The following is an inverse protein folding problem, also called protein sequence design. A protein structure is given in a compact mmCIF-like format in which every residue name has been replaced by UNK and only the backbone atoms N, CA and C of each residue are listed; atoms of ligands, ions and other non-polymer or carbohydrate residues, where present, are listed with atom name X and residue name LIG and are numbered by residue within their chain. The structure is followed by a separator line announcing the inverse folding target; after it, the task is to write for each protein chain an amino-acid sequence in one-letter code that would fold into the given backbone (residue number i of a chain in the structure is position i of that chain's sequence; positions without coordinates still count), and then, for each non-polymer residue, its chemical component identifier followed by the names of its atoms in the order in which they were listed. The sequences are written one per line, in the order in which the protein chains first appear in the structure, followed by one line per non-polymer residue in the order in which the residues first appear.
data_IF_247891325594
#
_entry.id   IF_247891325594
#
_cell.length_a   1.000
_cell.length_b   1.000
_cell.length_c   1.000
_cell.angle_alpha   90.00
_cell.angle_beta   90.00
_cell.angle_gamma   90.00
#
_symmetry.space_group_name_H-M   'P 1'
#
loop_
_entity.id
_entity.type
_entity.pdbx_description
1 polymer ?
#
# COMPACT_ATOMS: atom_id res chain seq x y z
N UNK A 1 0.45 -12.08 -15.19
CA UNK A 1 1.50 -11.38 -15.11
C UNK A 1 2.46 -11.63 -15.40
N UNK A 2 3.92 -11.42 -15.88
CA UNK A 2 5.06 -12.34 -15.89
C UNK A 2 5.98 -11.09 -15.20
N UNK A 3 7.30 -11.77 -14.62
CA UNK A 3 7.68 -11.11 -13.67
C UNK A 3 8.57 -9.58 -14.49
N UNK A 4 8.83 -10.09 -15.80
CA UNK A 4 9.38 -9.02 -16.77
C UNK A 4 8.51 -8.01 -16.65
N UNK A 5 7.06 -7.93 -16.83
CA UNK A 5 6.24 -6.80 -17.16
C UNK A 5 5.55 -6.28 -15.72
N UNK A 6 6.15 -6.94 -14.94
CA UNK A 6 5.63 -6.72 -13.50
C UNK A 6 6.45 -5.21 -12.83
N UNK A 7 5.57 -3.92 -12.77
CA UNK A 7 6.00 -3.22 -12.35
C UNK A 7 6.60 -3.07 -11.27
N UNK A 8 6.38 -3.89 -10.14
CA UNK A 8 6.94 -4.04 -9.17
C UNK A 8 7.66 -4.44 -8.90
N UNK A 9 8.51 -5.61 -9.85
CA UNK A 9 9.39 -6.48 -9.40
C UNK A 9 11.26 -4.98 -10.10
N UNK A 10 10.64 -4.21 -10.38
CA UNK A 10 11.46 -2.94 -10.65
C UNK A 10 11.63 -2.38 -9.23
N UNK A 11 13.28 -2.08 -9.30
CA UNK A 11 13.82 -1.62 -8.08
C UNK A 11 13.83 -0.01 -8.06
N UNK A 12 14.28 0.56 -9.02
CA UNK A 12 14.67 2.06 -9.45
C UNK A 12 13.93 3.05 -8.97
N UNK A 13 12.62 2.98 -8.08
CA UNK A 13 12.06 3.67 -7.35
C UNK A 13 11.60 3.45 -6.04
N UNK A 14 12.65 2.26 -5.63
CA UNK A 14 12.35 2.74 -4.28
C UNK A 14 12.60 3.82 -3.23
N UNK A 15 12.54 3.99 -2.07
CA UNK A 15 12.44 4.78 -1.54
C UNK A 15 13.21 4.72 0.23
N UNK A 16 12.53 3.56 0.89
CA UNK A 16 13.02 2.54 1.51
C UNK A 16 13.10 1.52 1.43
N UNK A 17 14.39 0.37 1.87
CA UNK A 17 14.28 -1.25 1.72
C UNK A 17 14.66 -1.75 2.78
N UNK A 18 14.42 -2.90 2.98
CA UNK A 18 15.41 -4.20 3.70
C UNK A 18 15.85 -5.02 2.86
N UNK A 19 15.91 -6.40 3.71
CA UNK A 19 16.41 -7.83 2.96
C UNK A 19 15.02 -7.89 2.29
N UNK A 20 14.16 -7.99 2.00
CA UNK A 20 13.07 -9.02 1.67
C UNK A 20 11.69 -7.95 0.84
N UNK A 21 11.26 -6.27 1.29
CA UNK A 21 10.82 -5.70 1.13
C UNK A 21 11.32 -4.16 0.70
N UNK A 22 10.36 -3.55 0.03
CA UNK A 22 11.08 -2.01 -0.56
C UNK A 22 9.25 -1.10 -0.24
N UNK A 23 9.78 0.08 -0.53
CA UNK A 23 8.48 0.92 -0.40
C UNK A 23 8.76 2.08 -1.30
N UNK A 24 7.63 2.51 -2.38
CA UNK A 24 7.73 3.38 -3.62
C UNK A 24 6.65 4.50 -3.07
N UNK A 25 6.78 5.79 -4.39
CA UNK A 25 4.97 6.28 -3.79
C UNK A 25 4.47 4.97 -5.41
N UNK A 26 3.19 5.57 -5.00
CA UNK A 26 2.26 5.16 -6.48
C UNK A 26 1.97 6.10 -7.15
N UNK A 27 2.08 5.81 -8.13
CA UNK A 27 2.10 6.45 -9.79
C UNK A 27 0.99 7.33 -9.91
N UNK A 28 -0.25 6.60 -8.96
CA UNK A 28 -1.52 6.97 -9.45
C UNK A 28 -1.79 7.61 -7.90
N UNK A 29 -1.28 8.06 -7.38
CA UNK A 29 -1.47 8.62 -5.76
C UNK A 29 -3.07 9.08 -5.41
N UNK A 30 -3.48 8.12 -4.78
CA UNK A 30 -5.12 8.96 -4.11
C UNK A 30 -5.28 9.93 -3.39
N UNK A 31 -3.98 10.25 -2.94
CA UNK A 31 -3.57 11.52 -1.97
C UNK A 31 -2.30 11.82 -2.28
N UNK A 32 -1.48 12.71 -1.70
CA UNK A 32 -0.73 12.96 -1.73
C UNK A 32 0.58 12.68 -0.67
N UNK A 33 1.26 11.78 -0.77
CA UNK A 33 1.94 10.86 -0.25
C UNK A 33 2.12 9.49 -0.41
N UNK A 34 0.81 9.19 -1.31
CA UNK A 34 0.45 7.80 -1.31
C UNK A 34 1.78 6.75 -1.18
N UNK A 35 2.10 5.67 -0.72
CA UNK A 35 3.01 4.71 -0.91
C UNK A 35 2.31 3.42 -1.01
N UNK A 36 3.70 2.59 -1.37
CA UNK A 36 3.23 1.23 -1.61
C UNK A 36 4.14 0.49 -1.18
N UNK A 37 4.00 -0.72 0.09
CA UNK A 37 4.90 -1.15 0.36
C UNK A 37 4.70 -2.72 0.22
N UNK A 38 6.01 -3.02 -0.62
CA UNK A 38 6.32 -4.27 -2.02
C UNK A 38 6.87 -5.15 -1.50
N UNK A 39 6.90 -6.73 -1.45
CA UNK A 39 8.08 -7.66 -0.91
C UNK A 39 8.90 -7.68 -2.47
N UNK A 40 10.11 -8.33 -2.21
CA UNK A 40 10.56 -8.26 -3.48
C UNK A 40 10.45 -9.47 -4.15
N UNK A 41 10.14 -10.87 -3.53
CA UNK A 41 9.58 -11.77 -4.45
C UNK A 41 8.31 -11.60 -5.37
N UNK A 42 8.15 -12.00 -6.29
CA UNK A 42 6.97 -11.39 -7.36
C UNK A 42 6.09 -13.03 -6.80
N UNK A 43 4.92 -12.54 -5.96
CA UNK A 43 3.82 -13.34 -5.43
C UNK A 43 2.94 -12.53 -5.29
N UNK A 44 1.64 -12.92 -6.04
CA UNK A 44 0.79 -12.71 -5.80
C UNK A 44 -0.66 -12.02 -4.74
N UNK A 45 -0.56 -12.91 -3.95
CA UNK A 45 -1.15 -12.79 -3.08
C UNK A 45 -0.89 -12.82 -1.51
N UNK A 46 -1.21 -12.19 -0.67
CA UNK A 46 -0.72 -11.42 1.19
C UNK A 46 -0.43 -12.88 1.45
N UNK A 47 -1.76 -13.82 1.37
CA UNK A 47 -1.42 -15.65 2.22
C UNK A 47 -0.34 -16.23 1.41
N UNK A 48 0.40 -15.84 0.20
CA UNK A 48 1.44 -16.56 -0.20
C UNK A 48 3.16 -16.33 0.76
N UNK A 49 2.61 -15.07 1.31
CA UNK A 49 4.12 -14.16 1.75
C UNK A 49 4.40 -15.06 3.08
N UNK A 50 5.81 -15.57 2.83
CA UNK A 50 6.16 -16.33 4.56
C UNK A 50 6.06 -14.83 5.28
N UNK A 51 6.05 -15.50 6.41
CA UNK A 51 5.57 -15.03 7.93
C UNK A 51 7.45 -13.32 8.17
N UNK A 52 8.19 -14.03 7.64
CA UNK A 52 9.57 -13.35 7.45
C UNK A 52 9.28 -11.90 6.17
N UNK A 53 8.73 -12.20 5.51
CA UNK A 53 8.15 -11.34 4.15
C UNK A 53 7.36 -10.26 4.93
N UNK A 54 6.01 -10.67 5.86
CA UNK A 54 5.08 -10.21 6.31
C UNK A 54 5.66 -9.44 7.44
N UNK A 55 6.58 -9.67 8.07
CA UNK A 55 7.19 -8.99 9.22
C UNK A 55 8.48 -7.52 8.46
N UNK A 56 8.41 -8.13 7.68
CA UNK A 56 9.32 -7.29 6.21
C UNK A 56 8.93 -5.91 5.96
N UNK A 57 7.94 -6.53 5.82
CA UNK A 57 6.93 -4.73 5.36
C UNK A 57 6.15 -4.34 6.19
N UNK A 58 5.53 -4.50 7.71
CA UNK A 58 5.40 -4.26 8.27
C UNK A 58 6.53 -3.57 9.36
N UNK A 59 7.80 -3.92 8.92
CA UNK A 59 8.44 -2.95 9.38
C UNK A 59 8.53 -1.58 8.65
N UNK A 60 8.42 -2.01 7.21
CA UNK A 60 8.56 -0.84 6.29
C UNK A 60 7.71 0.58 6.30
N UNK A 61 5.70 0.00 6.65
CA UNK A 61 5.14 0.68 6.79
C UNK A 61 5.29 1.35 7.94
N UNK A 62 5.96 1.10 9.75
CA UNK A 62 6.18 1.47 9.86
C UNK A 62 7.72 3.27 9.90
N UNK A 63 8.23 2.44 8.86
CA UNK A 63 9.51 3.77 8.35
C UNK A 63 8.67 4.35 7.70
N UNK A 64 7.96 3.95 6.90
CA UNK A 64 6.91 5.26 5.62
C UNK A 64 6.27 6.24 6.39
N UNK A 65 5.70 5.50 7.36
CA UNK A 65 4.73 6.30 8.49
C UNK A 65 5.51 7.38 8.65
N UNK A 66 6.40 7.23 9.49
CA UNK A 66 7.93 8.17 10.10
C UNK A 66 7.81 9.11 9.08
N UNK A 67 8.72 8.72 7.98
CA UNK A 67 8.91 9.65 6.71
C UNK A 67 7.81 10.86 6.25
N UNK A 68 6.78 10.25 6.12
CA UNK A 68 5.19 10.72 5.80
C UNK A 68 4.59 11.76 6.86
N UNK A 69 4.98 11.60 8.46
CA UNK A 69 4.91 12.41 9.09
C UNK A 69 5.98 13.45 9.22
N UNK A 70 7.06 13.41 8.53
CA UNK A 70 8.05 14.31 8.62
C UNK A 70 7.90 15.37 7.78
N UNK A 71 7.22 14.94 6.10
CA UNK A 71 7.46 15.78 4.82
C UNK A 71 5.94 16.32 5.03
N UNK A 72 4.99 15.49 5.31
CA UNK A 72 3.68 15.98 5.00
C UNK A 72 2.96 16.06 6.38
N UNK A 73 3.21 15.41 7.35
CA UNK A 73 2.05 15.89 8.48
C UNK A 73 0.25 15.39 8.22
N UNK A 74 0.06 14.56 7.84
CA UNK A 74 -1.10 13.69 7.78
C UNK A 74 -1.82 13.96 8.95
N UNK A 75 -2.94 13.70 8.65
CA UNK A 75 -4.51 13.83 9.82
C UNK A 75 -4.84 12.22 10.52
N UNK A 76 -4.22 11.31 9.08
CA UNK A 76 -4.98 10.18 9.28
C UNK A 76 -4.41 8.84 8.34
N UNK A 77 -4.63 8.09 8.35
CA UNK A 77 -3.91 6.98 6.97
C UNK A 77 -5.12 5.64 7.10
N UNK A 78 -5.30 5.12 6.06
CA UNK A 78 -5.83 4.21 5.71
C UNK A 78 -4.62 3.01 4.87
N UNK A 79 -4.70 1.85 5.36
CA UNK A 79 -3.97 0.87 5.22
C UNK A 79 -4.74 0.04 4.42
N UNK A 80 -4.58 -0.80 3.44
CA UNK A 80 -4.80 -2.02 2.51
C UNK A 80 -4.19 -2.68 2.22
N UNK A 81 -4.58 -4.06 1.86
CA UNK A 81 -3.84 -4.88 0.40
C UNK A 81 -5.56 -5.28 -0.22
N UNK A 82 -5.51 -5.97 -1.46
CA UNK A 82 -6.38 -6.25 -2.12
C UNK A 82 -5.34 -7.59 -2.43
N UNK A 83 -6.68 -8.57 -2.25
CA UNK A 83 -6.13 -9.85 -2.51
C UNK A 83 -7.27 -10.48 -3.42
N UNK A 84 -6.91 -10.64 -4.67
CA UNK A 84 -7.76 -11.61 -5.84
C UNK A 84 -8.68 -10.27 -6.45
N UNK A 85 -8.66 -10.85 -7.64
CA UNK A 85 -9.75 -9.75 -8.99
C UNK A 85 -10.99 -9.58 -8.22
N UNK A 86 -11.87 -10.28 -7.83
CA UNK A 86 -13.12 -9.69 -6.87
C UNK A 86 -12.77 -8.56 -5.56
N UNK A 87 -11.57 -8.40 -5.12
CA UNK A 87 -11.42 -6.95 -4.15
C UNK A 87 -10.65 -6.46 -5.25
N UNK A 88 -10.37 -6.34 -6.31
CA UNK A 88 -10.13 -5.40 -7.19
C UNK A 88 -8.40 -5.04 -7.43
N UNK A 89 -7.59 -6.51 -7.46
CA UNK A 89 -6.25 -6.47 -7.18
C UNK A 89 -6.01 -6.42 -9.10
N UNK A 90 -5.33 -5.78 -9.24
CA UNK A 90 -4.73 -5.64 -10.55
C UNK A 90 -3.65 -5.84 -11.36
N UNK A 91 -2.24 -5.43 -10.23
CA UNK A 91 -1.08 -6.09 -10.19
C UNK A 91 -1.01 -7.03 -9.76
N UNK A 92 -0.41 -8.38 -10.44
CA UNK A 92 -0.12 -9.35 -9.50
C UNK A 92 0.61 -9.69 -9.07
N UNK A 93 1.37 -8.45 -8.11
CA UNK A 93 2.42 -8.62 -7.35
C UNK A 93 1.86 -8.09 -6.05
N UNK A 94 1.93 -8.68 -4.81
CA UNK A 94 0.81 -8.20 -3.73
C UNK A 94 1.46 -6.65 -3.36
N UNK A 95 0.88 -6.04 -2.79
CA UNK A 95 1.30 -4.68 -2.11
C UNK A 95 0.24 -4.10 -1.02
N UNK A 96 0.71 -3.36 -0.06
CA UNK A 96 0.06 -3.10 0.85
C UNK A 96 0.23 -1.19 0.44
N UNK A 97 -0.92 -0.85 0.76
CA UNK A 97 -1.31 1.01 0.56
C UNK A 97 -1.34 1.17 1.62
N UNK A 98 -0.60 2.44 1.40
CA UNK A 98 -0.49 3.49 3.07
C UNK A 98 -0.71 4.48 2.32
N UNK A 99 -2.03 5.11 2.43
CA UNK A 99 -2.67 5.93 1.75
C UNK A 99 -2.89 7.18 3.18
N UNK A 100 -2.10 8.34 3.07
CA UNK A 100 -2.18 9.34 4.15
C UNK A 100 -3.36 10.01 3.59
N UNK A 101 -4.38 10.44 4.60
CA UNK A 101 -5.33 11.26 4.79
C UNK A 101 -5.65 12.65 5.40
N UNK A 102 -6.38 13.43 4.74
CA UNK A 102 -6.13 15.03 5.52
C UNK A 102 -7.55 15.09 5.42
N UNK A 103 -7.74 16.17 6.51
CA UNK A 103 -9.10 16.79 7.20
C UNK A 103 -9.80 17.42 5.77
N UNK A 104 -10.53 17.39 5.29
CA UNK A 104 -11.22 17.87 4.16
C UNK A 104 -11.10 17.21 2.75
N UNK A 105 -10.21 16.43 2.67
CA UNK A 105 -9.81 15.38 1.20
C UNK A 105 -11.06 14.18 0.65
N UNK A 106 -12.18 14.11 1.58
CA UNK A 106 -13.31 13.90 1.15
C UNK A 106 -14.25 14.54 2.38
N UNK A 107 -15.82 14.56 1.85
CA UNK A 107 -16.77 15.41 2.39
C UNK A 107 -17.01 14.34 3.54
N UNK A 108 -17.26 12.95 3.54
CA UNK A 108 -17.78 12.21 4.61
C UNK A 108 -16.26 10.67 5.01
N UNK A 109 -15.13 10.87 5.55
CA UNK A 109 -15.08 10.05 5.46
C UNK A 109 -15.40 8.41 6.48
N UNK A 110 -16.60 8.64 6.72
CA UNK A 110 -16.61 7.38 8.17
C UNK A 110 -17.07 6.28 7.18
N UNK A 111 -16.61 5.25 8.12
CA UNK A 111 -16.35 3.91 7.49
C UNK A 111 -15.13 3.28 6.77
N UNK A 112 -14.37 4.41 6.14
CA UNK A 112 -13.16 4.08 5.37
C UNK A 112 -12.80 3.35 4.72
N UNK A 113 -12.15 2.19 4.34
CA UNK A 113 -11.74 0.85 4.06
C UNK A 113 -13.55 0.16 3.88
N UNK A 114 -14.35 0.47 4.64
CA UNK A 114 -15.56 -0.04 4.08
C UNK A 114 -16.03 0.72 2.86
N UNK A 115 -15.78 1.68 2.25
CA UNK A 115 -15.96 2.07 1.00
C UNK A 115 -15.27 1.49 0.04
N UNK A 116 -14.88 0.32 0.22
CA UNK A 116 -15.08 -0.63 -0.80
C UNK A 116 -16.35 -1.30 -1.27
N UNK A 117 -17.55 -1.46 -0.72
CA UNK A 117 -18.71 -1.54 -1.13
C UNK A 117 -19.19 0.00 -1.06
N UNK A 118 -19.17 1.00 -1.52
CA UNK A 118 -19.79 2.34 -1.62
C UNK A 118 -20.83 2.52 -0.97
N UNK A 119 -21.97 1.59 -1.30
CA UNK A 119 -23.44 1.72 -0.53
C UNK A 119 -23.10 1.17 0.78
N UNK A 120 -22.56 0.66 1.22
CA UNK A 120 -21.73 0.15 2.68
C UNK A 120 -20.69 0.33 3.69
N UNK A 121 -20.05 1.71 3.17
CA UNK A 121 -19.34 2.58 3.47
C UNK A 121 -19.77 2.84 5.25
N UNK A 122 -20.91 3.92 5.37
CA UNK A 122 -20.99 4.30 6.80
C UNK A 122 -22.23 3.03 6.92
N UNK A 123 -22.25 3.41 8.69
CA UNK A 123 -23.10 2.67 9.37
C UNK A 123 -23.31 3.42 10.82
#
# INVERSE_FOLDING_TARGET
MTTEKCPFCTRSQDVISNELAHVRYDKYPVSDGHMLIVPHRHVSSYFELTPEERLAMFDLLEQAKVLLEKERKPDGYNIGINVGEAAGQSVWHVHAHLIPRYKGDMADPKGGVRGVIPEKQKY
#
